data_IF_087300540117
#
_entry.id   IF_087300540117
#
_cell.length_a   1.000
_cell.length_b   1.000
_cell.length_c   1.000
_cell.angle_alpha   90.00
_cell.angle_beta   90.00
_cell.angle_gamma   90.00
#
_symmetry.space_group_name_H-M   'P 1'
#
loop_
_entity.id
_entity.type
_entity.pdbx_description
1 polymer ?
#
# COMPACT_ATOMS: atom_id res chain seq x y z
N UNK A 1 -9.03 16.51 -31.26
CA UNK A 1 -9.96 16.48 -30.13
C UNK A 1 -8.63 17.24 -29.46
N UNK A 2 -9.08 18.22 -28.55
CA UNK A 2 -8.47 18.56 -27.52
C UNK A 2 -7.88 17.44 -26.38
N UNK A 3 -6.56 16.97 -26.00
CA UNK A 3 -5.99 16.33 -25.07
C UNK A 3 -6.72 16.81 -23.93
N UNK A 4 -7.64 16.46 -23.02
CA UNK A 4 -7.52 17.03 -21.68
C UNK A 4 -6.84 16.64 -20.96
N UNK A 5 -5.84 17.10 -20.00
CA UNK A 5 -4.76 16.69 -19.35
C UNK A 5 -4.94 16.40 -17.94
N UNK A 6 -6.50 17.00 -17.32
CA UNK A 6 -7.47 16.57 -16.64
C UNK A 6 -8.48 15.39 -16.76
N UNK A 7 -8.71 15.00 -17.79
CA UNK A 7 -9.07 13.81 -17.84
C UNK A 7 -8.42 12.46 -18.37
N UNK A 8 -6.73 13.18 -18.39
CA UNK A 8 -6.00 12.00 -18.00
C UNK A 8 -5.56 11.55 -16.08
N UNK A 9 -5.51 12.85 -15.71
CA UNK A 9 -5.47 12.46 -14.32
C UNK A 9 -6.35 12.01 -13.76
N UNK A 10 -7.28 11.80 -13.93
CA UNK A 10 -9.16 11.12 -13.85
C UNK A 10 -8.57 10.00 -14.23
N UNK A 11 -8.61 9.52 -15.60
CA UNK A 11 -8.32 8.21 -15.55
C UNK A 11 -7.18 7.30 -14.75
N UNK A 12 -6.35 7.86 -14.62
CA UNK A 12 -5.01 7.56 -13.90
C UNK A 12 -5.52 7.30 -12.38
N UNK A 13 -6.09 8.02 -11.68
CA UNK A 13 -6.42 7.76 -10.50
C UNK A 13 -8.24 6.48 -10.32
N UNK A 14 -8.74 6.63 -11.23
CA UNK A 14 -9.82 6.26 -11.22
C UNK A 14 -9.29 4.30 -11.53
N UNK A 15 -8.46 4.35 -12.90
CA UNK A 15 -7.65 3.24 -12.75
C UNK A 15 -6.81 2.48 -11.51
N UNK A 16 -6.56 3.64 -10.69
CA UNK A 16 -5.48 2.94 -9.58
C UNK A 16 -6.91 2.88 -8.76
N UNK A 17 -7.99 3.38 -8.37
CA UNK A 17 -8.72 2.92 -7.17
C UNK A 17 -9.63 1.53 -7.72
N UNK A 18 -10.03 1.48 -9.46
CA UNK A 18 -10.06 -0.03 -9.65
C UNK A 18 -9.38 -1.13 -9.10
N UNK A 19 -7.95 -0.57 -8.96
CA UNK A 19 -7.22 -2.17 -8.80
C UNK A 19 -7.43 -2.14 -7.30
N UNK A 20 -7.54 -1.08 -6.37
CA UNK A 20 -7.95 -1.10 -4.53
C UNK A 20 -8.89 -1.60 -4.39
N UNK A 21 -10.16 -1.60 -5.42
CA UNK A 21 -11.39 -2.21 -5.25
C UNK A 21 -11.24 -3.53 -5.56
N UNK A 22 -10.18 -4.15 -6.23
CA UNK A 22 -10.19 -5.71 -6.43
C UNK A 22 -9.10 -6.51 -5.47
N UNK A 23 -9.00 -5.30 -3.92
CA UNK A 23 -8.08 -5.59 -3.00
C UNK A 23 -6.65 -6.10 -3.42
N UNK A 24 -5.82 -4.72 -4.12
CA UNK A 24 -4.65 -5.09 -3.83
C UNK A 24 -4.10 -3.88 -2.72
N UNK A 25 -2.88 -4.62 -2.61
CA UNK A 25 -2.24 -3.25 -1.86
C UNK A 25 -1.65 -1.91 -2.59
N UNK A 26 -1.29 -0.63 -1.91
CA UNK A 26 -0.93 0.17 -2.41
C UNK A 26 -0.35 0.28 -3.72
N UNK A 27 1.19 -0.63 -3.03
CA UNK A 27 2.20 -0.91 -4.08
C UNK A 27 1.57 -1.61 -5.58
N UNK A 28 0.78 -2.41 -5.06
CA UNK A 28 0.42 -3.58 -5.89
C UNK A 28 -0.82 -2.73 -7.24
N UNK A 29 -1.51 -1.67 -6.99
CA UNK A 29 -2.51 -1.03 -7.23
C UNK A 29 -2.04 -0.11 -8.45
N UNK A 30 -0.79 0.81 -7.58
CA UNK A 30 -0.11 1.60 -8.58
C UNK A 30 0.99 0.63 -9.78
N UNK A 31 1.49 -0.27 -8.97
CA UNK A 31 2.28 -0.94 -10.27
C UNK A 31 1.73 -1.12 -11.48
N UNK A 32 0.26 -1.49 -11.56
CA UNK A 32 -0.39 -1.97 -12.41
C UNK A 32 -0.82 -1.17 -13.23
N UNK A 33 -1.21 -0.10 -12.60
CA UNK A 33 -1.73 1.57 -13.04
C UNK A 33 -0.46 1.89 -13.63
N UNK A 34 0.85 1.90 -13.46
CA UNK A 34 1.99 2.28 -14.23
C UNK A 34 2.27 2.10 -15.41
N UNK A 35 2.24 0.47 -15.18
CA UNK A 35 2.31 -0.50 -16.72
C UNK A 35 1.46 -0.18 -17.36
N UNK A 36 -0.25 -0.33 -17.08
CA UNK A 36 -1.49 0.09 -18.41
C UNK A 36 -0.89 1.40 -18.64
N UNK A 37 -0.30 2.72 -18.18
CA UNK A 37 0.12 4.00 -18.72
C UNK A 37 1.39 4.19 -19.30
N UNK A 38 2.16 2.76 -19.25
CA UNK A 38 3.47 2.99 -19.74
C UNK A 38 3.30 3.35 -20.91
N UNK A 39 2.89 2.74 -22.28
CA UNK A 39 3.04 3.42 -23.80
C UNK A 39 2.11 5.10 -23.56
N UNK A 40 1.46 5.36 -22.56
CA UNK A 40 0.57 6.51 -22.58
C UNK A 40 1.80 7.70 -22.58
N UNK A 41 3.10 7.81 -21.86
CA UNK A 41 4.19 8.41 -21.54
C UNK A 41 4.61 8.67 -22.97
N UNK A 42 4.82 7.89 -23.62
CA UNK A 42 5.45 7.70 -25.47
C UNK A 42 4.60 9.01 -25.95
N UNK A 43 3.64 9.48 -25.58
CA UNK A 43 2.86 10.22 -26.86
C UNK A 43 3.05 11.92 -27.02
N UNK A 44 3.92 11.89 -26.18
CA UNK A 44 4.25 13.51 -25.75
C UNK A 44 4.69 13.63 -24.72
N UNK A 45 4.66 15.35 -24.29
CA UNK A 45 5.40 15.59 -23.01
C UNK A 45 4.21 15.77 -22.35
N UNK A 46 3.47 16.39 -22.64
CA UNK A 46 2.57 16.06 -21.38
C UNK A 46 1.56 15.31 -20.92
N UNK A 47 1.80 14.21 -21.84
CA UNK A 47 1.34 13.23 -21.00
C UNK A 47 2.04 12.63 -20.02
N UNK A 48 3.43 12.58 -20.52
CA UNK A 48 4.40 11.88 -19.68
C UNK A 48 4.13 12.76 -18.33
N UNK A 49 4.68 14.28 -18.06
CA UNK A 49 4.30 14.90 -16.98
C UNK A 49 2.99 14.37 -15.90
N UNK A 50 1.42 14.47 -16.91
CA UNK A 50 0.19 14.16 -16.25
C UNK A 50 0.88 13.18 -15.50
N UNK A 51 1.42 11.77 -16.17
CA UNK A 51 1.30 10.41 -15.50
C UNK A 51 2.54 10.32 -14.41
N UNK A 52 3.26 10.21 -14.60
CA UNK A 52 4.51 10.67 -13.72
C UNK A 52 3.77 11.74 -12.82
N UNK A 53 3.50 12.86 -12.54
CA UNK A 53 2.67 13.42 -11.38
C UNK A 53 1.67 12.80 -10.82
N UNK A 54 1.05 12.29 -11.44
CA UNK A 54 -0.32 11.51 -11.13
C UNK A 54 0.26 10.37 -9.86
N UNK A 55 1.11 9.85 -10.86
CA UNK A 55 1.61 8.29 -10.11
C UNK A 55 2.56 9.06 -8.46
N UNK A 56 3.19 10.14 -8.76
CA UNK A 56 4.28 10.86 -7.43
C UNK A 56 3.50 11.38 -6.83
N UNK A 57 2.18 11.89 -7.20
CA UNK A 57 0.74 12.07 -5.86
C UNK A 57 0.46 10.73 -5.33
N UNK A 58 0.30 9.77 -5.94
CA UNK A 58 -0.13 8.48 -4.93
C UNK A 58 0.63 8.28 -3.94
N UNK A 59 1.70 7.93 -4.28
CA UNK A 59 2.73 8.07 -3.66
C UNK A 59 3.04 8.79 -2.47
N UNK A 60 3.08 9.85 -2.89
CA UNK A 60 2.60 11.09 -1.26
C UNK A 60 1.14 10.45 -0.20
N UNK A 61 0.52 9.91 -0.55
CA UNK A 61 -0.74 8.97 0.34
C UNK A 61 -0.16 7.92 0.95
N UNK A 62 1.17 7.08 0.25
CA UNK A 62 1.35 6.32 0.81
C UNK A 62 2.24 6.16 2.47
N UNK A 63 2.25 5.57 2.96
CA UNK A 63 3.06 5.46 4.35
C UNK A 63 4.52 5.50 4.11
N UNK A 64 4.70 4.40 3.22
CA UNK A 64 6.38 4.48 2.81
C UNK A 64 6.75 4.22 1.12
N UNK A 65 7.98 4.80 0.59
CA UNK A 65 8.14 4.65 -0.81
C UNK A 65 9.07 3.85 -0.64
N UNK A 66 9.03 2.96 -1.41
CA UNK A 66 10.50 1.76 -2.31
C UNK A 66 11.59 3.11 -2.69
N UNK A 67 12.91 2.76 -2.06
CA UNK A 67 13.69 3.63 -2.67
C UNK A 67 13.97 3.57 -4.44
N UNK A 68 13.69 2.74 -5.27
CA UNK A 68 13.99 2.88 -6.67
C UNK A 68 12.83 3.08 -7.43
N UNK A 69 11.43 3.63 -6.71
CA UNK A 69 10.29 3.75 -6.96
C UNK A 69 10.52 5.06 -6.94
N UNK A 70 11.36 5.84 -5.45
CA UNK A 70 11.56 7.47 -5.36
C UNK A 70 12.65 7.83 -6.37
N UNK A 71 13.75 7.34 -6.56
CA UNK A 71 14.57 7.77 -7.61
C UNK A 71 13.97 7.54 -8.61
N UNK A 72 13.30 7.16 -9.32
CA UNK A 72 12.28 6.97 -10.48
C UNK A 72 11.99 8.25 -11.26
N UNK A 73 10.75 8.09 -10.33
CA UNK A 73 9.59 9.73 -9.98
C UNK A 73 10.64 10.55 -9.74
N UNK A 74 11.31 11.24 -9.06
CA UNK A 74 12.29 12.32 -9.29
C UNK A 74 12.76 12.45 -10.55
N UNK A 75 13.55 11.28 -10.96
CA UNK A 75 14.54 11.52 -12.60
C UNK A 75 13.58 11.50 -13.12
N UNK A 76 12.09 11.30 -13.36
CA UNK A 76 10.88 11.21 -14.41
C UNK A 76 10.72 12.61 -14.44
N UNK A 77 10.30 12.97 -13.49
CA UNK A 77 9.99 14.85 -13.27
C UNK A 77 10.89 15.82 -13.54
N UNK A 78 11.75 15.56 -13.44
CA UNK A 78 13.37 16.73 -13.40
C UNK A 78 13.64 16.37 -14.64
N UNK A 79 13.41 15.48 -15.32
CA UNK A 79 14.34 15.13 -16.92
C UNK A 79 12.50 15.37 -17.72
N UNK A 80 11.38 15.89 -17.35
CA UNK A 80 10.59 16.78 -18.63
C UNK A 80 11.27 17.23 -18.99
N UNK A 81 10.86 17.54 -20.64
CA UNK A 81 11.58 18.91 -21.63
C UNK A 81 10.54 19.78 -21.51
N UNK A 82 10.63 20.95 -20.74
CA UNK A 82 9.94 22.17 -20.36
C UNK A 82 9.53 22.72 -21.53
N UNK A 83 10.52 22.49 -22.63
CA UNK A 83 10.32 23.56 -23.75
C UNK A 83 8.76 22.76 -24.77
N UNK A 84 8.97 21.44 -24.90
CA UNK A 84 8.48 20.68 -25.65
C UNK A 84 6.73 20.53 -24.73
N UNK A 85 6.89 20.10 -23.53
CA UNK A 85 5.56 20.70 -22.77
C UNK A 85 5.07 22.08 -22.86
N UNK A 86 5.59 23.43 -22.87
CA UNK A 86 4.97 24.70 -23.09
C UNK A 86 4.31 24.41 -24.45
N UNK A 87 5.22 23.61 -26.02
CA UNK A 87 4.61 23.70 -27.04
C UNK A 87 3.09 22.63 -27.11
N UNK A 88 2.83 21.56 -26.19
CA UNK A 88 1.51 20.85 -26.02
C UNK A 88 0.87 21.39 -25.18
N UNK A 89 1.00 22.37 -24.54
CA UNK A 89 -0.09 22.77 -23.49
C UNK A 89 -0.63 24.24 -23.63
N UNK A 90 -1.58 24.64 -22.98
CA UNK A 90 -2.32 26.29 -22.94
C UNK A 90 -0.95 26.30 -21.89
N UNK A 91 -1.05 27.59 -21.80
CA UNK A 91 -0.19 29.12 -20.77
C UNK A 91 -0.63 28.59 -19.07
N UNK A 92 -1.88 28.35 -19.11
CA UNK A 92 -2.70 27.84 -18.11
C UNK A 92 -2.70 26.22 -17.66
N UNK A 93 -2.53 25.24 -18.22
CA UNK A 93 -2.22 23.91 -18.69
C UNK A 93 -0.80 23.97 -18.10
N UNK A 94 0.32 24.64 -18.46
CA UNK A 94 1.42 24.47 -18.34
C UNK A 94 1.68 25.25 -17.06
N UNK A 95 1.22 25.91 -16.41
CA UNK A 95 1.34 26.41 -15.38
C UNK A 95 0.84 25.26 -14.16
N UNK A 96 -0.43 24.98 -14.23
CA UNK A 96 -0.71 24.07 -13.61
C UNK A 96 -0.17 22.84 -13.01
N UNK A 97 0.53 22.25 -14.81
CA UNK A 97 1.33 20.82 -14.23
C UNK A 97 2.41 21.57 -13.68
N UNK A 98 3.37 22.07 -14.01
CA UNK A 98 4.51 22.67 -13.19
C UNK A 98 4.45 23.00 -11.68
N UNK A 99 3.28 23.60 -11.04
CA UNK A 99 2.71 23.73 -10.07
C UNK A 99 2.41 22.56 -9.31
N UNK A 100 2.11 21.58 -10.11
CA UNK A 100 1.37 19.83 -9.93
C UNK A 100 2.92 19.05 -9.46
N UNK A 101 3.90 19.33 -10.49
CA UNK A 101 5.27 18.56 -10.37
C UNK A 101 6.11 19.19 -8.76
N UNK A 102 6.10 20.47 -8.95
CA UNK A 102 7.53 20.77 -7.82
C UNK A 102 6.83 20.72 -6.80
N UNK A 103 5.06 20.79 -6.26
CA UNK A 103 4.75 20.25 -5.25
C UNK A 103 5.15 18.66 -5.03
N UNK A 104 5.02 18.01 -6.53
CA UNK A 104 5.78 16.46 -5.79
C UNK A 104 7.05 16.43 -5.58
N UNK A 105 8.01 16.92 -5.99
CA UNK A 105 9.27 16.95 -5.79
C UNK A 105 9.75 17.77 -4.75
N UNK A 106 8.59 18.44 -3.92
CA UNK A 106 9.14 19.10 -2.68
C UNK A 106 8.90 18.06 -1.54
N UNK A 107 7.28 17.68 -1.71
CA UNK A 107 7.35 16.51 -0.96
C UNK A 107 7.61 15.50 -0.56
N UNK A 108 8.48 14.50 -1.75
CA UNK A 108 8.26 13.42 -1.59
C UNK A 108 9.70 13.11 -0.83
N UNK A 109 10.38 14.20 -1.05
CA UNK A 109 11.78 13.95 0.35
C UNK A 109 11.06 13.55 1.91
N UNK A 110 9.88 13.92 1.69
CA UNK A 110 9.34 13.59 3.34
C UNK A 110 8.99 12.48 3.75
N UNK A 111 8.37 11.55 2.71
CA UNK A 111 8.26 10.13 2.76
C UNK A 111 9.21 9.51 3.12
N UNK A 112 9.18 8.53 4.33
CA UNK A 112 9.73 7.44 4.23
C UNK A 112 10.11 6.46 3.61
N UNK A 113 11.54 6.13 3.59
CA UNK A 113 12.03 5.25 2.12
C UNK A 113 12.04 3.74 3.05
N UNK A 114 11.17 3.09 1.85
CA UNK A 114 11.18 1.48 2.10
C UNK A 114 12.21 1.16 1.10
N UNK A 115 13.07 -0.23 1.98
CA UNK A 115 14.43 -1.03 1.51
C UNK A 115 13.88 -2.12 0.95
N UNK A 116 12.63 -2.49 1.42
CA UNK A 116 12.23 -3.86 0.94
C UNK A 116 11.51 -4.14 -0.19
N UNK A 117 12.21 -4.62 -1.43
CA UNK A 117 11.67 -5.04 -2.57
C UNK A 117 10.37 -6.01 -2.91
N UNK A 118 9.88 -6.52 -1.48
CA UNK A 118 8.66 -7.35 -1.57
C UNK A 118 7.25 -7.04 -0.25
N UNK A 119 8.22 -5.82 0.40
CA UNK A 119 7.11 -5.62 1.23
C UNK A 119 5.77 -5.14 0.15
N UNK A 120 4.61 -5.39 0.00
CA UNK A 120 3.38 -5.03 -0.72
C UNK A 120 2.56 -4.52 0.09
N UNK A 121 2.00 -4.68 1.32
CA UNK A 121 1.38 -4.03 2.26
C UNK A 121 2.23 -3.73 3.50
N UNK A 122 2.44 -2.21 4.09
CA UNK A 122 2.98 -1.71 5.04
C UNK A 122 2.70 -2.21 6.04
N UNK A 123 3.13 -1.71 7.19
CA UNK A 123 2.56 -2.69 8.78
C UNK A 123 1.24 -2.14 8.98
N UNK A 124 0.88 -0.96 9.09
CA UNK A 124 -0.18 0.04 9.36
C UNK A 124 -1.36 -0.66 8.47
N UNK A 125 -1.05 -0.35 7.29
CA UNK A 125 -1.94 -0.60 6.23
C UNK A 125 -2.50 -1.92 6.06
N UNK A 126 -1.81 -3.05 6.34
CA UNK A 126 -2.29 -4.92 6.40
C UNK A 126 -2.67 -4.71 7.59
N UNK A 127 -2.15 -3.95 9.06
CA UNK A 127 -3.71 -3.59 10.69
C UNK A 127 -4.87 -3.74 9.82
N UNK A 128 -4.71 -2.34 9.12
CA UNK A 128 -6.28 -1.42 9.08
C UNK A 128 -7.11 -2.48 8.02
N UNK A 129 -6.42 -3.30 6.67
CA UNK A 129 -6.66 -4.09 6.14
C UNK A 129 -7.82 -5.32 6.73
N UNK A 130 -6.29 -6.40 7.49
CA UNK A 130 -7.60 -6.97 8.34
C UNK A 130 -8.48 -6.77 9.46
N UNK A 131 -8.36 -5.62 9.96
CA UNK A 131 -9.73 -5.02 10.72
C UNK A 131 -11.23 -4.63 10.02
N UNK A 132 -10.64 -3.93 8.82
CA UNK A 132 -11.71 -3.75 7.92
C UNK A 132 -12.55 -5.10 7.39
N UNK A 133 -11.71 -6.34 7.36
CA UNK A 133 -12.04 -7.37 6.86
C UNK A 133 -12.61 -8.27 7.56
N UNK A 134 -12.14 -7.96 8.66
CA UNK A 134 -12.55 -8.97 9.88
C UNK A 134 -14.22 -8.20 10.29
N UNK A 135 -14.47 -6.80 10.19
CA UNK A 135 -15.56 -5.96 10.57
C UNK A 135 -16.97 -6.72 9.86
N UNK A 136 -16.48 -6.86 8.37
CA UNK A 136 -17.08 -7.41 7.10
C UNK A 136 -18.01 -8.41 7.18
N UNK A 137 -16.61 -9.46 8.09
CA UNK A 137 -17.24 -11.12 8.41
C UNK A 137 -18.29 -11.29 9.73
N UNK A 138 -17.47 -10.72 10.75
CA UNK A 138 -18.06 -10.59 11.64
C UNK A 138 -19.64 -10.31 12.10
N UNK A 139 -19.78 -9.65 11.45
CA UNK A 139 -21.30 -8.95 10.88
C UNK A 139 -22.42 -9.77 10.11
N UNK A 140 -21.44 -9.86 8.67
CA UNK A 140 -21.98 -11.01 8.08
C UNK A 140 -22.14 -12.97 8.28
N UNK A 141 -21.53 -13.28 9.10
CA UNK A 141 -21.30 -14.91 9.30
C UNK A 141 -21.86 -14.98 10.73
N UNK A 142 -22.71 -15.80 10.46
CA UNK A 142 -23.86 -16.43 11.78
C UNK A 142 -22.94 -17.39 12.49
N UNK A 143 -22.19 -18.23 12.04
CA UNK A 143 -21.22 -19.16 12.79
C UNK A 143 -19.65 -18.54 12.77
N UNK A 144 -19.47 -17.90 14.01
CA UNK A 144 -18.38 -17.26 14.48
C UNK A 144 -17.26 -18.16 14.78
N UNK A 145 -17.27 -19.36 14.49
CA UNK A 145 -16.04 -20.49 14.15
C UNK A 145 -15.23 -20.00 13.03
N UNK A 146 -16.16 -20.29 12.21
CA UNK A 146 -15.38 -19.73 10.50
C UNK A 146 -15.05 -18.52 10.18
N UNK A 147 -14.55 -17.66 11.12
CA UNK A 147 -14.45 -16.37 11.27
C UNK A 147 -12.73 -16.60 10.79
N UNK A 148 -12.15 -17.32 11.83
CA UNK A 148 -10.62 -17.37 11.56
C UNK A 148 -9.98 -18.05 10.23
N UNK A 149 -10.55 -19.13 9.49
CA UNK A 149 -10.44 -19.42 8.56
C UNK A 149 -10.08 -18.16 7.68
N UNK A 150 -11.85 -17.95 7.91
CA UNK A 150 -11.86 -16.69 6.32
C UNK A 150 -11.02 -15.70 6.35
N UNK A 151 -10.22 -15.48 7.18
CA UNK A 151 -9.44 -14.25 7.48
C UNK A 151 -7.93 -14.67 7.17
N UNK A 152 -7.53 -16.15 7.60
CA UNK A 152 -6.45 -16.75 7.00
C UNK A 152 -6.66 -16.90 5.37
N UNK A 153 -7.82 -17.45 4.72
CA UNK A 153 -7.81 -17.39 2.96
C UNK A 153 -7.42 -15.96 2.67
N UNK A 154 -8.41 -15.01 2.94
CA UNK A 154 -8.43 -14.27 2.36
C UNK A 154 -6.51 -13.16 2.43
N UNK A 155 -5.63 -13.61 3.28
CA UNK A 155 -4.71 -13.36 3.12
C UNK A 155 -3.68 -14.55 3.04
N UNK A 156 -3.89 -15.82 3.01
CA UNK A 156 -3.29 -16.45 2.85
C UNK A 156 -1.84 -16.37 1.63
N UNK A 157 -2.36 -15.02 0.50
CA UNK A 157 -1.08 -15.14 -0.40
C UNK A 157 0.40 -13.51 0.76
N UNK A 158 -0.65 -12.77 0.86
CA UNK A 158 0.20 -12.13 1.83
C UNK A 158 1.29 -12.53 3.14
N UNK A 159 0.44 -13.40 3.54
CA UNK A 159 1.18 -14.15 4.44
C UNK A 159 2.05 -15.52 4.62
N UNK A 160 2.27 -15.74 2.97
CA UNK A 160 2.73 -16.42 2.31
C UNK A 160 4.38 -15.71 1.53
N UNK A 161 3.78 -14.59 1.50
CA UNK A 161 4.80 -14.08 0.97
C UNK A 161 6.31 -13.16 1.58
N UNK A 162 5.48 -12.75 2.42
CA UNK A 162 6.27 -12.10 3.71
C UNK A 162 6.14 -12.51 5.18
N UNK A 163 7.16 -12.32 6.38
CA UNK A 163 7.37 -12.85 7.08
C UNK A 163 5.84 -11.90 8.62
N UNK A 164 6.89 -10.61 7.83
CA UNK A 164 6.03 -9.42 8.56
C UNK A 164 4.63 -9.28 8.25
N UNK A 165 4.20 -9.27 6.88
CA UNK A 165 2.63 -9.59 6.87
C UNK A 165 1.81 -10.77 7.48
N UNK A 166 2.87 -12.00 7.36
CA UNK A 166 1.69 -13.16 8.47
C UNK A 166 1.84 -12.87 9.81
N UNK A 167 3.01 -12.06 10.16
CA UNK A 167 2.90 -12.31 12.10
C UNK A 167 1.82 -10.66 12.23
N UNK A 168 1.86 -9.62 11.35
CA UNK A 168 1.15 -8.87 11.07
C UNK A 168 -0.71 -9.14 10.87
N UNK A 169 -0.92 -9.84 10.12
CA UNK A 169 -2.16 -10.94 10.23
C UNK A 169 -2.77 -11.35 11.47
N UNK A 170 -1.86 -12.07 11.92
CA UNK A 170 -1.74 -13.15 12.55
C UNK A 170 -2.15 -12.54 14.19
N UNK A 171 -1.26 -11.33 14.30
CA UNK A 171 -1.42 -10.85 15.52
C UNK A 171 -2.57 -10.20 15.81
N UNK A 172 -3.22 -9.36 14.57
CA UNK A 172 -3.88 -8.69 14.48
C UNK A 172 -5.59 -9.03 14.52
N UNK A 173 -5.58 -10.36 13.95
CA UNK A 173 -6.91 -11.62 13.89
C UNK A 173 -7.05 -12.25 15.72
N UNK A 174 -6.08 -12.35 16.11
CA UNK A 174 -6.28 -12.72 17.68
C UNK A 174 -6.76 -11.74 18.27
N UNK A 175 -5.93 -10.37 18.68
CA UNK A 175 -6.50 -9.12 18.91
C UNK A 175 -8.15 -8.54 18.34
N UNK A 176 -8.62 -8.78 17.46
CA UNK A 176 -9.52 -8.92 17.05
C UNK A 176 -10.97 -10.10 18.04
N UNK A 177 -10.54 -11.45 17.56
CA UNK A 177 -11.31 -12.85 18.77
C UNK A 177 -11.06 -12.15 20.02
N UNK A 178 -9.90 -11.97 20.22
CA UNK A 178 -10.58 -11.45 21.97
C UNK A 178 -11.51 -9.88 22.50
N UNK A 179 -10.99 -9.17 21.51
CA UNK A 179 -12.11 -7.81 21.70
C UNK A 179 -13.38 -8.61 21.38
N UNK A 180 -14.00 -9.66 20.68
CA UNK A 180 -15.06 -10.24 19.75
C UNK A 180 -15.78 -11.17 21.16
N UNK A 181 -15.07 -11.77 22.42
CA UNK A 181 -14.84 -12.80 23.14
C UNK A 181 -15.48 -14.13 22.27
N UNK A 182 -14.85 -14.12 20.83
CA UNK A 182 -14.70 -15.09 20.27
C UNK A 182 -13.81 -16.45 20.61
N UNK A 183 -14.78 -17.49 20.81
CA UNK A 183 -14.13 -18.93 21.65
C UNK A 183 -12.92 -19.20 20.15
N UNK A 184 -11.84 -19.91 21.68
CA UNK A 184 -10.58 -20.62 20.91
C UNK A 184 -11.25 -21.95 20.01
N UNK A 185 -10.29 -22.02 18.46
CA UNK A 185 -11.13 -23.45 18.59
C UNK A 185 -9.14 -23.86 17.99
N UNK A 186 -9.26 -24.66 16.89
CA UNK A 186 -7.73 -25.40 16.50
C UNK A 186 -6.56 -24.78 15.87
N UNK A 187 -7.34 -23.70 14.88
CA UNK A 187 -7.01 -22.82 14.44
C UNK A 187 -6.42 -21.52 15.28
N UNK A 188 -7.04 -21.14 16.04
CA UNK A 188 -6.46 -19.96 17.29
C UNK A 188 -5.19 -21.01 18.15
N UNK A 189 -5.25 -22.10 18.10
CA UNK A 189 -4.09 -22.76 19.31
C UNK A 189 -2.72 -22.78 18.31
N UNK A 190 -2.87 -22.55 16.91
CA UNK A 190 -1.86 -22.86 16.07
C UNK A 190 -1.01 -21.41 15.58
N UNK A 191 -1.92 -20.25 15.15
CA UNK A 191 -1.92 -18.95 15.84
C UNK A 191 -0.96 -19.02 17.06
N UNK A 192 -1.58 -19.46 18.07
CA UNK A 192 -0.63 -18.76 19.40
C UNK A 192 0.34 -19.52 19.50
N UNK A 193 0.59 -20.80 19.32
CA UNK A 193 1.66 -21.11 19.36
C UNK A 193 3.26 -20.53 18.63
N UNK A 194 2.76 -19.78 17.32
CA UNK A 194 3.29 -19.28 16.04
C UNK A 194 4.03 -17.93 16.77
N UNK A 195 2.90 -17.00 17.69
CA UNK A 195 3.59 -15.78 18.25
C UNK A 195 4.09 -16.36 19.24
N UNK A 196 3.94 -17.24 20.01
CA UNK A 196 5.07 -17.83 21.17
C UNK A 196 6.30 -17.66 20.74
N UNK A 197 6.46 -18.29 19.73
CA UNK A 197 7.81 -18.97 18.88
C UNK A 197 8.74 -17.86 17.88
N UNK A 198 7.97 -16.44 17.88
CA UNK A 198 7.90 -15.84 17.00
C UNK A 198 9.07 -14.49 17.14
N UNK A 199 10.38 -15.03 17.18
CA UNK A 199 11.37 -13.54 16.94
C UNK A 199 11.08 -12.28 15.81
N UNK A 200 11.37 -11.17 16.25
CA UNK A 200 10.57 -10.33 15.88
C UNK A 200 12.12 -9.37 14.81
N UNK A 201 13.44 -10.05 15.15
CA UNK A 201 14.51 -10.15 14.66
C UNK A 201 14.71 -10.45 12.91
N UNK A 202 13.52 -11.72 13.53
CA UNK A 202 13.96 -12.54 11.78
C UNK A 202 13.12 -11.66 10.78
N UNK A 203 12.32 -10.70 10.97
CA UNK A 203 11.76 -9.86 10.04
C UNK A 203 12.15 -9.23 9.37
N UNK A 204 13.95 -8.87 9.35
CA UNK A 204 15.05 -8.28 8.85
C UNK A 204 14.14 -6.83 8.62
N UNK A 205 14.70 -6.26 7.24
CA UNK A 205 14.28 -4.90 6.55
C UNK A 205 12.77 -4.84 5.86
N UNK A 206 11.89 -5.71 6.61
CA UNK A 206 10.69 -5.70 5.66
C UNK A 206 9.98 -4.99 6.64
N UNK A 207 10.09 -4.82 8.32
CA UNK A 207 9.82 -3.69 9.30
C UNK A 207 10.50 -2.68 9.79
N UNK A 208 10.24 -1.67 9.91
CA UNK A 208 11.25 -0.52 10.52
C UNK A 208 11.23 -0.84 12.22
N UNK A 209 12.25 -0.37 12.76
CA UNK A 209 12.50 -0.61 14.39
C UNK A 209 10.90 -0.04 14.65
N UNK A 210 10.86 0.95 15.09
CA UNK A 210 9.57 1.25 15.61
C UNK A 210 8.46 0.32 15.22
N UNK A 211 8.05 -0.22 14.27
CA UNK A 211 6.97 -1.24 13.69
C UNK A 211 7.78 -2.38 14.51
N UNK A 212 8.97 -3.10 14.58
CA UNK A 212 9.08 -3.69 15.52
C UNK A 212 8.78 -3.85 16.54
N UNK A 213 8.77 -2.73 17.88
CA UNK A 213 8.76 -2.52 18.57
C UNK A 213 6.97 -2.24 19.38
N UNK A 214 6.34 -1.61 17.95
CA UNK A 214 5.10 -1.97 18.13
C UNK A 214 4.36 -3.42 17.68
N UNK A 215 4.53 -4.20 17.16
CA UNK A 215 4.38 -5.54 16.61
C UNK A 215 4.99 -6.35 18.18
N UNK A 216 6.26 -5.50 18.76
CA UNK A 216 6.27 -7.36 20.03
C UNK A 216 5.48 -6.97 20.97
N UNK A 217 4.93 -5.32 21.24
CA UNK A 217 4.13 -4.86 22.50
C UNK A 217 3.05 -5.21 22.25
N UNK A 218 2.40 -5.12 20.92
CA UNK A 218 1.34 -5.95 20.74
C UNK A 218 0.96 -7.46 21.10
N UNK A 219 1.90 -8.30 20.68
CA UNK A 219 2.38 -10.07 20.17
C UNK A 219 2.29 -10.08 21.90
N UNK A 220 2.85 -9.66 23.21
CA UNK A 220 3.55 -9.53 24.85
C UNK A 220 1.71 -9.59 24.80
N UNK A 221 1.02 -8.39 24.77
CA UNK A 221 0.09 -8.10 25.38
C UNK A 221 -1.46 -9.23 24.59
N UNK A 222 -1.08 -9.53 23.29
CA UNK A 222 -2.05 -10.55 23.31
C UNK A 222 -2.06 -11.57 24.14
N UNK A 223 -0.79 -12.38 24.10
CA UNK A 223 -0.25 -13.82 24.57
C UNK A 223 -0.16 -13.76 26.17
N UNK A 224 -0.17 -12.50 26.88
CA UNK A 224 -0.73 -12.12 28.38
C UNK A 224 -2.32 -12.35 28.31
N UNK A 225 -3.02 -12.36 27.47
CA UNK A 225 -4.69 -12.53 27.73
C UNK A 225 -4.99 -13.62 27.54
N UNK A 226 -4.44 -15.01 27.19
CA UNK A 226 -4.88 -16.11 26.86
C UNK A 226 -4.02 -17.52 27.73
#
# INVERSE_FOLDING_TARGET
MRRNYEALFGAFYERYFDFKSEKMSDAEALACTSDAYFGVQSRGEMEKAVVNIAEGKIYLTHSKIFVKAKEKIVEALNSLDLQKLQLETTPDEYKDILERRDMVLDEIDNITVDYSPYTRWHYYEMEKEVKNYFWIIVNEVKDKNGIIEKVLERFERECTNTLSENIVVKTTLVELLLRYDIKENEQFVEIRKELEQFDVNEIGEQLTEDEKIDLSIRIKEVLSKL
#
